data_IF_992940529543
#
_entry.id   IF_992940529543
#
_cell.length_a   1.000
_cell.length_b   1.000
_cell.length_c   1.000
_cell.angle_alpha   90.00
_cell.angle_beta   90.00
_cell.angle_gamma   90.00
#
_symmetry.space_group_name_H-M   'P 1'
#
loop_
_entity.id
_entity.type
_entity.pdbx_description
1 polymer ?
#
# COMPACT_ATOMS: atom_id res chain seq x y z
N UNK A 1 -34.97 95.82 24.15
CA UNK A 1 -35.15 95.07 24.50
C UNK A 1 -35.31 93.83 23.20
N UNK A 2 -34.04 93.71 22.74
CA UNK A 2 -33.55 92.84 22.05
C UNK A 2 -32.23 91.69 22.06
N UNK A 3 -31.66 92.00 23.08
CA UNK A 3 -30.21 91.13 23.59
C UNK A 3 -30.99 89.67 23.65
N UNK A 4 -32.25 89.48 24.84
CA UNK A 4 -32.22 88.47 25.21
C UNK A 4 -32.88 87.36 24.26
N UNK A 5 -33.62 87.38 23.47
CA UNK A 5 -34.16 86.57 22.83
C UNK A 5 -33.04 86.24 21.48
N UNK A 6 -31.81 86.63 21.26
CA UNK A 6 -30.59 85.88 20.55
C UNK A 6 -29.62 85.09 21.14
N UNK A 7 -29.88 85.50 22.80
CA UNK A 7 -29.07 84.57 23.50
C UNK A 7 -29.89 83.21 23.91
N UNK A 8 -31.02 82.95 24.01
CA UNK A 8 -32.12 82.36 24.42
C UNK A 8 -31.80 81.18 22.75
N UNK A 9 -32.19 81.85 21.53
CA UNK A 9 -32.25 80.59 20.61
C UNK A 9 -31.14 80.20 20.16
N UNK A 10 -29.79 80.44 20.33
CA UNK A 10 -28.18 79.98 20.41
C UNK A 10 -28.07 79.04 21.49
N UNK A 11 -28.43 79.16 22.75
CA UNK A 11 -28.78 78.23 23.40
C UNK A 11 -29.43 76.74 23.16
N UNK A 12 -30.67 77.33 22.58
CA UNK A 12 -31.45 76.15 22.12
C UNK A 12 -30.54 75.49 21.03
N UNK A 13 -30.12 76.13 20.39
CA UNK A 13 -29.79 75.45 19.05
C UNK A 13 -28.52 75.01 19.24
N UNK A 14 -27.51 75.33 20.50
CA UNK A 14 -26.29 74.68 20.27
C UNK A 14 -26.75 73.45 21.74
N UNK A 15 -27.87 73.15 22.45
CA UNK A 15 -28.54 72.11 23.12
C UNK A 15 -29.20 71.05 22.11
N UNK A 16 -29.93 71.97 21.17
CA UNK A 16 -29.76 70.68 20.07
C UNK A 16 -28.92 69.93 19.04
N UNK A 17 -27.84 70.68 18.92
CA UNK A 17 -26.30 70.34 18.00
C UNK A 17 -26.19 69.09 19.28
N UNK A 18 -26.08 69.54 20.93
CA UNK A 18 -25.39 68.91 21.51
C UNK A 18 -25.92 67.38 21.62
N UNK A 19 -27.17 67.59 21.59
CA UNK A 19 -28.26 66.18 21.41
C UNK A 19 -28.22 65.28 20.48
N UNK A 20 -28.13 66.02 19.01
CA UNK A 20 -27.87 65.35 17.87
C UNK A 20 -26.54 64.48 17.95
N UNK A 21 -25.19 65.12 18.42
CA UNK A 21 -24.14 64.91 18.85
C UNK A 21 -24.19 63.41 19.75
N UNK A 22 -24.67 63.58 20.67
CA UNK A 22 -24.85 62.51 21.83
C UNK A 22 -25.66 61.33 20.91
N UNK A 23 -26.70 61.41 20.39
CA UNK A 23 -27.74 60.53 19.73
C UNK A 23 -26.74 59.78 18.58
N UNK A 24 -25.81 60.83 17.77
CA UNK A 24 -25.03 60.31 16.79
C UNK A 24 -23.74 59.40 17.76
N UNK A 25 -23.44 59.70 18.70
CA UNK A 25 -22.12 58.71 19.25
C UNK A 25 -23.26 57.70 19.82
N UNK A 26 -24.56 57.69 20.50
CA UNK A 26 -25.09 56.06 20.97
C UNK A 26 -25.08 54.95 19.44
N UNK A 27 -25.89 55.75 18.32
CA UNK A 27 -25.89 55.02 17.37
C UNK A 27 -24.56 54.53 16.62
N UNK A 28 -23.25 55.13 16.74
CA UNK A 28 -22.39 54.46 16.38
C UNK A 28 -21.84 53.45 17.17
N UNK A 29 -21.69 53.64 18.44
CA UNK A 29 -21.55 52.81 19.63
C UNK A 29 -22.70 51.57 19.60
N UNK A 30 -23.89 51.46 19.16
CA UNK A 30 -24.89 50.66 18.54
C UNK A 30 -24.43 49.00 17.80
N UNK A 31 -23.66 49.70 16.47
CA UNK A 31 -23.24 49.26 15.87
C UNK A 31 -22.34 48.23 15.93
N UNK A 32 -22.11 46.62 16.12
CA UNK A 32 -21.73 45.46 16.25
C UNK A 32 -21.22 44.69 14.98
N UNK A 33 -20.38 44.42 14.34
CA UNK A 33 -20.35 43.82 13.28
C UNK A 33 -19.41 42.10 13.64
N UNK A 34 -19.78 41.77 13.16
CA UNK A 34 -19.95 39.85 13.73
C UNK A 34 -19.21 39.73 12.45
N UNK A 35 -17.93 38.81 12.49
CA UNK A 35 -17.31 38.45 11.61
C UNK A 35 -17.41 37.00 10.47
N UNK A 36 -17.25 36.89 9.83
CA UNK A 36 -17.30 35.64 9.25
C UNK A 36 -16.98 34.52 9.92
N UNK A 37 -17.92 33.08 10.24
CA UNK A 37 -16.96 32.30 10.95
C UNK A 37 -17.32 32.11 12.59
N UNK A 38 -18.23 33.31 12.81
CA UNK A 38 -18.60 33.70 14.04
C UNK A 38 -19.80 34.12 14.22
N UNK A 39 -20.49 34.04 15.62
CA UNK A 39 -22.18 33.73 16.15
C UNK A 39 -22.13 34.89 17.00
N UNK A 40 -22.69 35.45 16.92
CA UNK A 40 -23.03 36.82 18.13
C UNK A 40 -24.04 36.37 19.40
N UNK A 41 -24.03 36.16 20.26
CA UNK A 41 -24.46 36.22 21.50
C UNK A 41 -25.14 37.24 22.30
N UNK A 42 -26.56 37.55 21.86
CA UNK A 42 -27.12 38.73 22.27
C UNK A 42 -27.19 38.29 24.09
N UNK A 43 -26.85 38.81 24.80
CA UNK A 43 -26.92 39.48 26.47
C UNK A 43 -27.64 40.62 26.64
N UNK A 44 -29.25 40.43 26.84
CA UNK A 44 -29.57 41.38 27.40
C UNK A 44 -30.68 41.75 28.80
N UNK A 45 -29.89 42.92 29.63
CA UNK A 45 -29.97 43.05 30.47
C UNK A 45 -31.31 43.37 31.01
N UNK A 46 -32.26 43.43 30.51
CA UNK A 46 -33.99 43.58 30.58
C UNK A 46 -34.47 42.88 29.90
N UNK A 47 -34.42 41.75 29.27
CA UNK A 47 -35.00 40.40 28.55
C UNK A 47 -34.34 39.12 29.01
N UNK A 48 -34.03 39.25 29.87
CA UNK A 48 -33.38 38.06 31.30
C UNK A 48 -32.11 37.92 30.44
N UNK A 49 -31.16 38.06 29.92
CA UNK A 49 -29.87 37.72 30.04
C UNK A 49 -29.83 37.23 28.63
N UNK A 50 -28.93 36.10 28.68
CA UNK A 50 -28.67 35.56 27.03
C UNK A 50 -29.88 34.97 26.50
N UNK A 51 -30.08 35.58 25.38
CA UNK A 51 -31.01 35.32 24.19
C UNK A 51 -30.76 34.16 23.68
N UNK A 52 -31.85 33.01 23.47
CA UNK A 52 -31.27 31.68 23.10
C UNK A 52 -31.37 31.84 21.59
N UNK A 53 -31.25 32.71 20.76
CA UNK A 53 -31.45 32.81 19.19
C UNK A 53 -29.92 33.93 19.08
N UNK A 54 -29.24 32.60 18.53
CA UNK A 54 -27.49 33.03 17.69
C UNK A 54 -28.03 34.42 16.87
N UNK A 55 -27.02 35.51 16.53
CA UNK A 55 -27.31 36.79 15.80
C UNK A 55 -26.11 36.24 14.88
N UNK A 56 -26.29 35.88 13.61
CA UNK A 56 -25.72 35.24 12.37
C UNK A 56 -24.54 36.34 11.98
N UNK A 57 -23.71 35.88 10.91
CA UNK A 57 -22.37 36.69 10.66
C UNK A 57 -23.05 38.35 10.33
N UNK A 58 -22.42 39.51 10.38
CA UNK A 58 -22.85 40.53 9.30
C UNK A 58 -22.80 41.55 10.61
N UNK A 59 -23.34 43.07 10.13
CA UNK A 59 -23.71 43.74 10.71
C UNK A 59 -24.99 43.66 11.49
N UNK A 60 -24.84 44.09 13.28
CA UNK A 60 -26.28 44.09 14.13
C UNK A 60 -25.63 44.89 14.66
N UNK A 61 -27.39 45.44 15.63
CA UNK A 61 -27.31 46.34 16.38
C UNK A 61 -27.93 46.05 17.42
N UNK A 62 -26.84 46.52 18.62
CA UNK A 62 -27.55 46.35 20.11
C UNK A 62 -27.22 47.63 20.76
N UNK A 63 -28.30 47.79 21.45
CA UNK A 63 -28.54 49.01 22.31
C UNK A 63 -27.85 49.11 23.78
N UNK A 64 -26.64 50.55 23.21
CA UNK A 64 -25.88 50.25 24.11
C UNK A 64 -26.42 50.37 25.74
N UNK A 65 -25.53 49.77 26.45
CA UNK A 65 -25.99 49.90 28.48
C UNK A 65 -26.78 48.73 28.75
N UNK A 66 -27.46 48.67 27.85
CA UNK A 66 -29.28 47.67 27.88
C UNK A 66 -28.63 46.11 27.14
N UNK A 67 -28.02 46.32 26.21
CA UNK A 67 -27.45 44.67 25.23
C UNK A 67 -26.09 44.78 24.92
N UNK A 68 -25.54 43.56 25.20
CA UNK A 68 -23.83 43.05 24.32
C UNK A 68 -24.17 41.88 23.95
N UNK A 69 -23.26 42.16 23.07
CA UNK A 69 -23.15 41.09 22.20
C UNK A 69 -21.73 40.70 22.27
N UNK A 70 -21.75 38.84 22.50
CA UNK A 70 -20.54 38.62 22.63
C UNK A 70 -20.11 37.59 21.30
N UNK A 71 -19.17 37.49 20.74
CA UNK A 71 -18.94 37.03 19.60
C UNK A 71 -17.67 35.46 19.95
N UNK A 72 -18.85 34.78 19.46
CA UNK A 72 -18.07 32.83 19.82
C UNK A 72 -17.42 32.49 18.28
N UNK A 73 -16.28 32.13 18.52
CA UNK A 73 -15.95 31.48 17.01
C UNK A 73 -16.59 30.34 16.97
N UNK A 74 -16.92 29.91 15.97
CA UNK A 74 -17.80 28.29 15.16
C UNK A 74 -16.98 27.90 14.20
N UNK A 75 -16.19 28.40 13.70
CA UNK A 75 -15.42 27.53 12.95
C UNK A 75 -14.37 26.05 13.62
N UNK A 76 -14.10 24.96 12.44
CA UNK A 76 -13.26 23.84 13.28
C UNK A 76 -11.88 24.66 13.75
N UNK A 77 -11.81 24.27 15.51
CA UNK A 77 -10.38 24.48 16.01
C UNK A 77 -9.89 23.26 16.55
N UNK A 78 -8.37 23.63 16.06
CA UNK A 78 -7.69 22.04 16.46
C UNK A 78 -6.86 22.70 17.98
N UNK A 79 -7.08 21.23 19.19
CA UNK A 79 -6.45 21.96 20.49
C UNK A 79 -5.90 20.70 20.85
N UNK A 80 -4.83 21.21 21.39
CA UNK A 80 -4.13 19.82 22.57
C UNK A 80 -4.46 20.01 23.73
N UNK A 81 -4.80 18.80 24.37
CA UNK A 81 -4.75 18.64 25.92
C UNK A 81 -3.54 17.44 25.94
N UNK A 82 -3.22 17.80 26.98
CA UNK A 82 -2.25 17.04 27.98
C UNK A 82 -2.94 15.90 28.76
N UNK A 83 -2.85 14.64 28.55
CA UNK A 83 -3.86 13.48 29.03
C UNK A 83 -3.00 12.07 29.73
N UNK A 84 -3.16 11.99 30.71
CA UNK A 84 -2.81 10.85 31.70
C UNK A 84 -3.72 10.24 32.62
N UNK A 85 -3.54 8.73 32.58
CA UNK A 85 -4.30 7.85 32.73
C UNK A 85 -3.20 6.09 33.28
N UNK A 86 -3.92 5.74 33.93
CA UNK A 86 -3.06 4.38 33.98
C UNK A 86 -3.92 3.48 33.00
N UNK A 87 -3.03 2.47 32.48
CA UNK A 87 -3.58 1.19 31.61
C UNK A 87 -3.72 0.23 32.82
N UNK A 88 -4.65 -0.75 32.08
CA UNK A 88 -5.50 -1.81 33.05
C UNK A 88 -4.26 -2.31 33.87
N UNK A 89 -2.94 -2.51 33.27
CA UNK A 89 -2.18 -3.10 34.13
C UNK A 89 -1.08 -2.27 35.28
N UNK A 90 -1.76 -1.52 35.00
CA UNK A 90 -1.33 -0.05 36.26
C UNK A 90 -0.08 0.74 35.95
N UNK A 91 0.07 0.45 34.16
CA UNK A 91 1.09 1.29 33.71
C UNK A 91 0.83 3.09 33.91
N UNK A 92 1.31 3.97 34.02
CA UNK A 92 1.14 5.40 34.15
C UNK A 92 1.91 5.55 32.62
N UNK A 93 0.41 6.28 31.97
CA UNK A 93 0.45 6.87 30.25
C UNK A 93 0.13 8.18 29.90
N UNK A 94 1.26 9.13 29.37
CA UNK A 94 0.72 10.46 29.30
C UNK A 94 0.85 10.21 27.84
N UNK A 95 -0.21 11.11 27.41
CA UNK A 95 -0.07 11.27 26.35
C UNK A 95 -0.81 12.76 26.10
N UNK A 96 -0.60 13.16 24.97
CA UNK A 96 -1.47 14.48 24.31
C UNK A 96 -2.34 14.24 23.42
N UNK A 97 -3.64 14.61 23.61
CA UNK A 97 -4.82 14.77 22.57
C UNK A 97 -5.21 15.43 21.53
N UNK A 98 -4.92 15.55 20.44
CA UNK A 98 -5.51 16.77 19.95
C UNK A 98 -6.73 16.42 19.25
N UNK A 99 -7.87 17.63 19.71
CA UNK A 99 -9.16 17.40 19.40
C UNK A 99 -9.21 18.43 18.33
N UNK A 100 -9.78 17.75 16.96
CA UNK A 100 -10.57 19.33 16.12
C UNK A 100 -11.87 19.25 16.54
N UNK A 101 -12.35 20.58 16.64
CA UNK A 101 -14.09 20.64 17.04
C UNK A 101 -14.55 22.18 16.68
N UNK A 102 -15.88 21.83 16.63
CA UNK A 102 -16.64 23.44 16.75
C UNK A 102 -17.73 23.32 17.23
N UNK A 103 -18.08 24.61 17.62
CA UNK A 103 -18.77 24.68 18.22
C UNK A 103 -20.29 24.49 16.98
N UNK A 104 -21.62 24.10 17.49
CA UNK A 104 -22.94 24.11 17.07
C UNK A 104 -23.48 25.31 17.27
N UNK A 105 -24.16 26.41 15.84
CA UNK A 105 -23.97 27.85 15.67
C UNK A 105 -25.38 28.18 16.64
N UNK A 106 -26.26 27.15 16.48
CA UNK A 106 -27.87 27.10 17.38
C UNK A 106 -27.03 26.76 18.97
N UNK A 107 -26.24 26.19 19.61
CA UNK A 107 -26.28 25.64 20.57
C UNK A 107 -25.32 26.80 21.59
N UNK A 108 -24.81 27.75 20.42
CA UNK A 108 -23.58 28.52 21.18
C UNK A 108 -24.14 29.44 22.39
N UNK A 109 -25.51 30.14 22.39
CA UNK A 109 -25.70 30.75 23.67
C UNK A 109 -26.21 30.29 24.28
N UNK A 110 -26.61 28.49 24.41
CA UNK A 110 -26.66 27.83 25.80
C UNK A 110 -25.68 27.43 26.33
N UNK A 111 -24.37 27.42 25.58
CA UNK A 111 -23.07 26.86 25.73
C UNK A 111 -22.41 27.78 26.61
N UNK A 112 -22.68 29.63 25.95
CA UNK A 112 -21.90 30.75 26.90
C UNK A 112 -22.75 31.12 28.11
N UNK A 113 -24.60 30.29 27.77
CA UNK A 113 -25.24 30.88 29.50
C UNK A 113 -24.88 29.78 30.50
N UNK A 114 -24.54 28.48 29.80
CA UNK A 114 -24.35 27.40 31.02
C UNK A 114 -23.02 27.49 31.58
N UNK A 115 -21.96 27.50 30.57
CA UNK A 115 -20.38 27.60 30.69
C UNK A 115 -19.90 28.70 30.63
N UNK A 116 -19.83 29.74 30.25
CA UNK A 116 -18.96 30.72 29.43
C UNK A 116 -17.89 30.54 28.41
N UNK A 117 -17.64 31.84 27.83
CA UNK A 117 -16.57 31.71 26.71
C UNK A 117 -15.70 30.81 27.28
N UNK A 118 -15.06 30.36 28.18
CA UNK A 118 -13.51 29.36 28.24
C UNK A 118 -14.78 28.04 28.49
N UNK A 119 -15.56 27.67 27.44
CA UNK A 119 -15.84 26.20 27.53
C UNK A 119 -14.65 25.23 27.00
N UNK A 120 -13.43 25.73 26.32
CA UNK A 120 -12.77 24.43 26.10
C UNK A 120 -11.68 24.17 27.54
N UNK A 121 -11.64 24.84 28.41
CA UNK A 121 -10.58 24.55 29.35
C UNK A 121 -11.54 24.09 30.47
N UNK A 122 -12.83 24.07 30.67
CA UNK A 122 -13.97 23.96 31.78
C UNK A 122 -14.31 22.80 31.32
N UNK A 123 -15.20 22.70 29.93
CA UNK A 123 -15.55 21.47 29.42
C UNK A 123 -14.81 20.24 28.82
N UNK A 124 -13.86 20.49 27.62
CA UNK A 124 -13.81 19.73 26.62
C UNK A 124 -12.54 19.32 27.24
N UNK A 125 -11.89 19.95 28.12
CA UNK A 125 -10.13 19.19 28.77
C UNK A 125 -10.65 18.49 29.83
N UNK A 126 -11.68 18.54 30.99
CA UNK A 126 -12.08 17.49 31.74
C UNK A 126 -12.09 16.39 31.11
N UNK A 127 -13.88 16.65 30.15
CA UNK A 127 -13.95 15.53 29.33
C UNK A 127 -12.94 14.26 28.70
N UNK A 128 -11.89 15.12 28.26
CA UNK A 128 -11.21 14.25 27.50
C UNK A 128 -10.36 13.75 28.61
N UNK A 129 -9.97 14.23 29.43
CA UNK A 129 -9.00 13.40 30.59
C UNK A 129 -10.21 12.31 31.02
N UNK A 130 -11.04 12.25 31.42
CA UNK A 130 -12.12 11.32 31.82
C UNK A 130 -12.56 9.97 30.96
N UNK A 131 -12.77 10.66 29.90
CA UNK A 131 -12.58 9.77 28.61
C UNK A 131 -11.40 8.82 28.11
N UNK A 132 -10.31 9.77 28.34
CA UNK A 132 -9.30 8.87 28.08
C UNK A 132 -8.45 7.81 29.27
N UNK A 133 -8.97 8.23 30.30
CA UNK A 133 -8.37 7.34 31.37
C UNK A 133 -9.57 6.27 31.36
N UNK A 134 -10.68 6.49 31.11
CA UNK A 134 -12.14 5.53 31.28
C UNK A 134 -11.84 4.65 29.94
N UNK A 135 -10.75 4.85 28.76
CA UNK A 135 -10.91 4.10 27.63
C UNK A 135 -9.51 3.07 27.94
N UNK A 136 -8.04 4.01 28.90
CA UNK A 136 -7.17 3.59 28.46
C UNK A 136 -6.55 2.49 29.56
N UNK A 137 -8.28 2.27 30.88
CA UNK A 137 -8.13 1.24 32.00
C UNK A 137 -8.59 -0.10 31.28
N UNK A 138 -8.87 0.03 30.30
CA UNK A 138 -9.55 -1.01 29.16
C UNK A 138 -8.47 -2.38 28.85
N UNK A 139 -7.52 -1.42 28.35
CA UNK A 139 -6.10 -1.92 27.32
C UNK A 139 -5.05 -1.91 28.51
N UNK A 140 -3.90 -3.19 28.41
CA UNK A 140 -2.97 -2.80 28.83
C UNK A 140 -1.77 -2.31 27.67
N UNK A 141 -0.87 -1.64 28.88
CA UNK A 141 -0.12 -1.23 28.17
C UNK A 141 0.75 -1.53 26.79
N UNK A 142 1.01 -2.65 26.52
CA UNK A 142 1.16 -3.16 25.44
C UNK A 142 0.47 -3.52 24.43
N UNK A 143 -1.46 -2.93 24.61
CA UNK A 143 -1.91 -3.07 23.44
C UNK A 143 -2.67 -1.81 23.10
N UNK A 144 -2.32 -0.80 24.16
CA UNK A 144 -2.17 0.60 23.77
C UNK A 144 -1.32 0.89 22.70
N UNK A 145 -0.50 0.12 22.48
CA UNK A 145 0.94 0.67 21.23
C UNK A 145 0.35 0.18 19.94
N UNK A 146 -0.01 -1.48 20.67
CA UNK A 146 -0.72 -2.11 19.16
C UNK A 146 -1.98 -1.94 18.39
N UNK A 147 -2.61 -1.30 19.46
CA UNK A 147 -4.35 -1.10 19.41
C UNK A 147 -4.79 -0.28 19.01
N UNK A 148 -3.57 1.10 18.63
CA UNK A 148 -3.82 2.60 18.87
C UNK A 148 -5.10 3.11 18.63
N UNK A 149 -5.52 2.34 16.96
CA UNK A 149 -6.68 3.19 16.48
C UNK A 149 -7.81 2.48 16.83
N UNK A 150 -7.91 1.78 17.76
CA UNK A 150 -9.35 0.87 18.60
C UNK A 150 -9.83 1.64 19.37
N UNK A 151 -8.44 2.18 20.40
CA UNK A 151 -8.34 2.92 21.47
C UNK A 151 -8.77 4.36 20.99
N UNK A 152 -7.95 4.91 19.84
CA UNK A 152 -8.52 6.30 19.25
C UNK A 152 -10.24 6.32 18.91
N UNK A 153 -10.71 5.25 18.36
CA UNK A 153 -12.03 5.15 17.98
C UNK A 153 -13.24 5.52 18.81
N UNK A 154 -12.58 4.96 20.10
CA UNK A 154 -13.55 4.32 21.29
C UNK A 154 -13.23 5.89 22.04
N UNK A 155 -12.42 6.44 22.22
CA UNK A 155 -12.49 7.44 22.94
C UNK A 155 -13.43 8.69 22.36
N UNK A 156 -13.09 8.34 20.98
CA UNK A 156 -13.51 9.41 19.69
C UNK A 156 -15.41 9.70 19.94
N UNK A 157 -15.91 8.16 20.07
CA UNK A 157 -17.03 7.97 20.23
C UNK A 157 -17.70 8.49 21.65
N UNK A 158 -17.23 8.31 22.57
CA UNK A 158 -17.53 8.65 24.28
C UNK A 158 -17.55 10.24 23.89
N UNK A 159 -16.40 10.66 23.61
CA UNK A 159 -16.11 12.20 22.99
C UNK A 159 -17.54 12.47 22.42
N UNK A 160 -17.92 12.26 21.52
CA UNK A 160 -18.59 12.33 20.41
C UNK A 160 -20.07 12.76 21.07
N UNK A 161 -19.82 11.25 21.97
CA UNK A 161 -21.44 11.68 22.11
C UNK A 161 -22.13 11.84 23.44
N UNK A 162 -20.52 12.56 24.44
CA UNK A 162 -20.79 13.36 25.49
C UNK A 162 -20.96 15.13 24.84
N UNK A 163 -19.77 15.21 24.54
CA UNK A 163 -19.55 16.89 23.68
C UNK A 163 -20.96 17.34 22.77
N UNK A 164 -21.53 16.32 21.86
CA UNK A 164 -22.92 16.75 21.06
C UNK A 164 -23.84 17.52 21.86
N UNK A 165 -23.69 16.50 23.10
CA UNK A 165 -25.13 17.08 24.40
C UNK A 165 -25.01 18.34 24.61
N UNK A 166 -23.68 19.21 24.29
CA UNK A 166 -23.35 20.54 25.04
C UNK A 166 -23.47 21.61 23.92
N UNK A 167 -23.83 20.82 22.53
CA UNK A 167 -23.41 21.67 21.38
C UNK A 167 -22.61 22.21 20.79
N UNK A 168 -20.98 20.89 20.94
CA UNK A 168 -19.62 20.76 20.56
C UNK A 168 -19.79 19.83 19.78
N UNK A 169 -19.28 19.70 18.47
CA UNK A 169 -19.53 18.55 17.49
C UNK A 169 -17.79 18.85 17.14
N UNK A 170 -17.37 17.28 17.57
CA UNK A 170 -15.81 16.83 17.52
C UNK A 170 -15.41 15.53 15.97
N UNK A 171 -14.75 17.10 15.01
CA UNK A 171 -14.66 16.38 13.92
C UNK A 171 -13.55 15.46 13.88
N UNK A 172 -12.46 15.28 14.56
CA UNK A 172 -11.47 14.72 14.33
C UNK A 172 -10.79 14.47 15.99
N UNK A 173 -10.49 13.33 16.40
CA UNK A 173 -10.09 12.93 17.70
C UNK A 173 -8.24 12.35 17.44
N UNK A 174 -7.26 13.21 17.82
CA UNK A 174 -5.64 12.22 17.00
C UNK A 174 -5.10 12.30 18.75
N UNK A 175 -4.83 10.82 18.49
CA UNK A 175 -4.04 10.31 20.07
C UNK A 175 -2.36 10.62 19.84
N UNK A 176 -1.88 11.55 19.81
CA UNK A 176 -0.44 12.06 19.46
C UNK A 176 0.57 11.06 19.95
N UNK A 177 0.91 10.92 20.85
CA UNK A 177 1.97 9.74 22.03
C UNK A 177 1.53 9.33 22.87
N UNK A 178 1.44 7.78 23.18
CA UNK A 178 1.65 7.05 24.24
C UNK A 178 3.45 7.37 25.23
N UNK A 179 3.33 8.04 26.40
CA UNK A 179 4.61 7.50 26.85
C UNK A 179 4.08 7.21 27.83
N UNK A 180 5.94 6.15 28.33
CA UNK A 180 5.26 5.20 29.21
C UNK A 180 6.40 5.40 30.61
N UNK A 181 6.60 4.70 31.48
CA UNK A 181 7.69 5.24 31.78
C UNK A 181 9.09 3.75 31.49
N UNK A 182 10.32 5.11 31.40
CA UNK A 182 11.52 4.51 30.69
C UNK A 182 12.09 3.13 31.12
N UNK A 183 11.56 2.39 31.79
CA UNK A 183 11.58 1.46 32.57
C UNK A 183 10.63 0.25 31.83
N UNK A 184 9.70 1.06 31.76
CA UNK A 184 8.21 -0.13 30.91
C UNK A 184 8.88 -0.08 29.08
N UNK A 185 8.97 1.15 29.21
CA UNK A 185 9.45 1.09 27.66
C UNK A 185 10.96 0.09 27.15
N UNK A 186 11.58 0.06 28.05
CA UNK A 186 13.06 -0.71 27.65
C UNK A 186 12.41 -2.28 27.99
N UNK A 187 12.10 -2.59 28.98
CA UNK A 187 11.29 -4.01 29.00
C UNK A 187 10.06 -4.76 27.72
N UNK A 188 9.50 -3.36 27.24
CA UNK A 188 8.95 -3.84 26.23
C UNK A 188 9.71 -4.00 25.04
N UNK A 189 10.29 -3.28 24.46
CA UNK A 189 11.31 -3.46 23.82
C UNK A 189 12.44 -4.47 23.43
N UNK A 190 12.86 -4.45 25.20
CA UNK A 190 13.42 -5.91 24.85
C UNK A 190 12.47 -7.28 24.65
N UNK A 191 11.06 -7.35 25.21
CA UNK A 191 10.32 -8.39 24.68
C UNK A 191 9.85 -8.42 23.11
N UNK A 192 10.05 -7.18 23.02
CA UNK A 192 9.81 -7.36 21.22
C UNK A 192 10.76 -7.77 20.47
N UNK A 193 11.92 -7.47 20.98
CA UNK A 193 13.32 -8.07 19.99
C UNK A 193 13.66 -9.38 20.67
N UNK A 194 13.02 -10.49 21.56
CA UNK A 194 13.19 -11.36 22.10
C UNK A 194 11.87 -12.12 21.45
N UNK A 195 10.98 -11.47 20.80
CA UNK A 195 9.99 -12.20 20.30
C UNK A 195 10.39 -12.42 18.87
N UNK A 196 10.61 -11.12 18.17
CA UNK A 196 11.04 -10.90 16.35
C UNK A 196 12.26 -11.40 16.48
N UNK A 197 13.53 -12.07 17.57
CA UNK A 197 14.47 -13.20 17.12
C UNK A 197 13.85 -14.55 17.46
N UNK A 198 12.95 -14.98 18.09
CA UNK A 198 12.12 -16.11 17.90
C UNK A 198 11.27 -16.49 16.43
N UNK A 199 10.79 -14.85 16.20
CA UNK A 199 9.87 -15.48 14.42
C UNK A 199 10.80 -15.60 13.83
N UNK A 200 12.15 -14.88 13.49
CA UNK A 200 13.05 -14.67 12.84
C UNK A 200 13.90 -16.47 12.40
N UNK A 201 14.17 -16.52 13.82
CA UNK A 201 14.67 -18.40 14.34
C UNK A 201 13.73 -19.53 13.38
N UNK A 202 12.25 -19.41 13.20
CA UNK A 202 11.27 -19.94 13.40
C UNK A 202 11.45 -19.96 11.59
N UNK A 203 11.26 -18.94 10.56
CA UNK A 203 11.39 -18.52 9.54
C UNK A 203 12.47 -19.42 8.99
N UNK A 204 13.62 -18.85 9.56
CA UNK A 204 15.36 -19.44 8.24
C UNK A 204 14.90 -20.72 8.77
N UNK A 205 14.42 -21.88 9.83
CA UNK A 205 14.09 -23.02 9.88
C UNK A 205 13.00 -23.25 8.78
N UNK A 206 12.42 -22.81 8.67
CA UNK A 206 10.95 -22.86 7.84
C UNK A 206 11.71 -22.85 6.15
N UNK A 207 12.55 -21.80 6.03
CA UNK A 207 13.06 -21.47 4.89
C UNK A 207 14.15 -22.78 4.50
N UNK A 208 15.12 -23.43 5.35
CA UNK A 208 16.35 -24.34 5.44
C UNK A 208 15.56 -25.61 5.01
N UNK A 209 14.08 -25.93 6.13
CA UNK A 209 13.30 -27.15 5.45
C UNK A 209 12.88 -27.03 3.79
N UNK A 210 12.31 -25.69 3.06
CA UNK A 210 11.93 -25.93 2.14
C UNK A 210 13.08 -25.80 1.37
N UNK A 211 14.06 -25.25 1.42
CA UNK A 211 15.44 -25.74 0.87
C UNK A 211 15.80 -27.04 0.73
N UNK A 212 16.16 -27.52 1.82
CA UNK A 212 16.39 -29.12 1.88
C UNK A 212 15.02 -30.21 0.85
N UNK A 213 14.24 -29.82 0.86
CA UNK A 213 12.73 -30.18 0.23
C UNK A 213 13.50 -30.03 -1.40
N UNK A 214 13.45 -28.57 -1.58
CA UNK A 214 14.07 -28.51 -3.38
C UNK A 214 15.24 -29.32 -3.56
N UNK A 215 16.14 -29.52 -2.86
CA UNK A 215 17.28 -29.91 -3.33
C UNK A 215 17.02 -31.16 -3.65
N UNK A 216 16.02 -32.04 -2.90
CA UNK A 216 15.22 -33.26 -3.06
C UNK A 216 15.22 -33.52 -4.21
N UNK A 217 14.02 -32.67 -4.25
CA UNK A 217 12.94 -32.41 -5.79
C UNK A 217 14.26 -32.18 -7.07
N UNK A 218 14.53 -31.12 -6.37
CA UNK A 218 15.38 -31.29 -7.95
C UNK A 218 16.67 -32.44 -8.12
N UNK A 219 17.23 -33.16 -7.09
CA UNK A 219 17.95 -34.12 -7.51
C UNK A 219 17.24 -35.40 -8.35
N UNK A 220 15.63 -35.79 -7.62
CA UNK A 220 15.26 -36.50 -7.92
C UNK A 220 14.51 -35.88 -9.42
N UNK A 221 14.29 -34.53 -9.46
CA UNK A 221 13.84 -34.58 -11.41
C UNK A 221 15.08 -34.81 -12.21
N UNK A 222 16.10 -34.45 -11.47
CA UNK A 222 17.22 -34.56 -12.33
C UNK A 222 17.16 -36.19 -12.69
N UNK A 223 18.03 -37.18 -11.64
CA UNK A 223 17.89 -38.79 -12.06
C UNK A 223 16.67 -38.63 -13.05
N UNK A 224 14.98 -38.69 -12.70
CA UNK A 224 14.10 -39.08 -13.84
C UNK A 224 14.38 -39.09 -14.98
N UNK A 225 14.81 -37.66 -15.02
CA UNK A 225 14.94 -36.54 -16.57
C UNK A 225 16.18 -37.38 -16.98
N UNK A 226 17.26 -37.70 -16.55
CA UNK A 226 18.56 -38.62 -17.16
C UNK A 226 17.95 -40.09 -17.64
N UNK A 227 17.27 -40.99 -16.72
CA UNK A 227 16.57 -41.78 -16.90
C UNK A 227 15.57 -42.14 -17.97
N UNK A 228 14.73 -41.03 -17.86
CA UNK A 228 14.13 -40.43 -19.48
C UNK A 228 14.32 -40.70 -20.35
N UNK A 229 15.57 -39.71 -20.49
CA UNK A 229 16.51 -39.36 -21.64
C UNK A 229 17.69 -40.44 -22.18
N UNK A 230 18.10 -41.69 -21.21
CA UNK A 230 18.63 -42.64 -21.34
C UNK A 230 17.53 -43.99 -22.00
N UNK A 231 16.28 -43.96 -21.45
CA UNK A 231 15.20 -44.71 -22.04
C UNK A 231 14.70 -44.34 -23.53
N UNK A 232 14.50 -43.40 -23.50
CA UNK A 232 14.57 -42.76 -25.04
C UNK A 232 15.54 -42.92 -26.20
N UNK A 233 16.68 -42.63 -25.59
CA UNK A 233 17.72 -42.84 -26.77
C UNK A 233 17.50 -44.10 -27.06
N UNK A 234 17.74 -44.98 -26.39
CA UNK A 234 17.75 -47.21 -26.26
C UNK A 234 16.36 -47.05 -27.10
N UNK A 235 15.64 -46.50 -27.50
CA UNK A 235 14.52 -46.53 -28.15
C UNK A 235 14.69 -46.33 -29.51
N UNK A 236 15.18 -45.12 -29.87
CA UNK A 236 15.54 -44.50 -30.90
C UNK A 236 16.77 -45.04 -31.41
N UNK A 237 17.22 -45.60 -30.64
CA UNK A 237 18.54 -46.71 -31.18
C UNK A 237 17.76 -48.10 -31.75
N UNK A 238 17.42 -48.65 -31.19
CA UNK A 238 16.40 -49.90 -31.20
C UNK A 238 15.75 -49.69 -32.23
N UNK A 239 14.66 -48.42 -32.68
CA UNK A 239 13.45 -48.28 -33.42
C UNK A 239 14.70 -47.49 -35.09
N UNK A 240 15.41 -47.07 -34.85
CA UNK A 240 16.65 -46.75 -36.18
C UNK A 240 17.32 -48.12 -36.42
N UNK A 241 17.66 -49.14 -35.55
CA UNK A 241 18.08 -50.89 -35.29
C UNK A 241 17.06 -51.19 -36.78
N UNK A 242 16.39 -51.22 -35.90
CA UNK A 242 14.72 -52.26 -36.94
C UNK A 242 14.11 -51.72 -38.58
N UNK A 243 14.43 -50.25 -38.38
CA UNK A 243 14.15 -49.75 -39.48
C UNK A 243 14.83 -49.54 -40.48
N UNK A 244 16.61 -49.94 -40.15
CA UNK A 244 17.34 -49.94 -40.58
C UNK A 244 17.48 -51.69 -41.83
N UNK A 245 17.53 -52.40 -40.56
CA UNK A 245 16.92 -54.01 -40.98
C UNK A 245 15.99 -54.31 -42.10
N UNK A 246 14.74 -53.82 -41.39
CA UNK A 246 13.61 -53.59 -42.67
C UNK A 246 14.09 -52.71 -43.67
N UNK A 247 14.70 -51.98 -44.24
CA UNK A 247 14.95 -51.29 -45.29
C UNK A 247 15.99 -52.26 -46.46
N UNK A 248 17.07 -52.72 -45.58
CA UNK A 248 18.01 -53.85 -46.03
C UNK A 248 17.02 -55.35 -46.66
N UNK A 249 15.93 -55.33 -45.96
CA UNK A 249 15.83 -56.74 -46.16
C UNK A 249 14.07 -56.52 -47.81
N UNK A 250 14.02 -55.13 -47.49
CA UNK A 250 13.25 -55.08 -48.59
C UNK A 250 13.89 -54.95 -49.83
N UNK A 251 15.02 -54.09 -49.79
CA UNK A 251 16.27 -53.52 -50.74
C UNK A 251 16.63 -54.72 -51.25
N UNK A 252 17.10 -55.73 -49.97
CA UNK A 252 17.44 -57.12 -50.39
C UNK A 252 16.44 -58.06 -51.38
N UNK A 253 15.51 -57.83 -51.21
CA UNK A 253 13.77 -58.60 -51.70
C UNK A 253 13.44 -58.22 -52.94
N UNK A 254 13.72 -56.66 -53.22
CA UNK A 254 13.35 -56.03 -54.38
C UNK A 254 14.58 -56.22 -55.40
N UNK A 255 16.07 -56.30 -54.86
CA UNK A 255 17.15 -56.83 -55.70
C UNK A 255 17.44 -58.25 -55.94
N UNK A 256 16.99 -58.98 -55.38
CA UNK A 256 16.80 -60.47 -55.40
C UNK A 256 16.10 -60.87 -56.68
N UNK A 257 14.23 -59.90 -56.77
CA UNK A 257 13.50 -59.99 -57.77
C UNK A 257 13.67 -59.39 -59.26
N UNK A 258 14.55 -58.66 -58.85
CA UNK A 258 15.16 -58.04 -60.37
C UNK A 258 16.23 -58.74 -60.93
N UNK A 259 17.16 -59.13 -60.06
CA UNK A 259 17.58 -60.49 -60.67
C UNK A 259 17.66 -61.47 -60.76
N UNK A 260 16.52 -62.04 -60.18
CA UNK A 260 15.63 -63.17 -60.84
C UNK A 260 14.63 -63.23 -62.34
N UNK A 261 14.40 -61.61 -62.50
CA UNK A 261 13.62 -61.34 -63.48
C UNK A 261 14.79 -61.36 -64.63
N UNK A 262 15.92 -60.57 -64.18
CA UNK A 262 16.83 -60.76 -65.32
C UNK A 262 17.52 -61.95 -65.79
N UNK A 263 18.13 -62.90 -65.10
CA UNK A 263 18.33 -64.65 -65.63
C UNK A 263 17.37 -65.05 -66.20
N UNK A 264 16.12 -64.57 -66.08
CA UNK A 264 15.05 -65.01 -67.23
C UNK A 264 15.41 -64.88 -68.96
N UNK A 265 15.67 -63.39 -68.80
CA UNK A 265 15.90 -62.52 -70.18
C UNK A 265 17.18 -62.13 -70.53
N UNK A 266 18.32 -62.75 -69.49
CA UNK A 266 19.94 -62.71 -70.32
C UNK A 266 20.30 -63.50 -71.29
N UNK A 267 20.17 -62.86 -72.53
CA UNK A 267 20.73 -63.38 -73.70
C UNK A 267 22.03 -62.98 -73.46
N UNK A 268 23.08 -64.48 -74.33
CA UNK A 268 24.25 -63.50 -74.89
C UNK A 268 24.51 -62.12 -75.79
N UNK A 269 23.73 -61.98 -75.81
CA UNK A 269 23.72 -60.17 -76.98
C UNK A 269 23.75 -59.36 -76.12
N UNK A 270 22.46 -59.68 -74.79
CA UNK A 270 22.41 -58.60 -73.58
C UNK A 270 23.44 -58.50 -73.25
N UNK A 271 24.54 -59.07 -72.76
CA UNK A 271 25.02 -59.15 -71.77
C UNK A 271 26.59 -57.96 -72.46
N UNK A 272 26.94 -58.30 -74.33
CA UNK A 272 27.56 -58.34 -74.92
C UNK A 272 27.70 -56.14 -74.90
N UNK A 273 26.02 -56.44 -75.62
CA UNK A 273 25.60 -54.78 -75.63
C UNK A 273 25.79 -54.27 -74.28
N UNK A 274 25.52 -54.78 -72.74
CA UNK A 274 26.02 -53.98 -71.70
C UNK A 274 27.63 -53.67 -71.21
N UNK A 275 27.99 -54.66 -71.83
CA UNK A 275 29.57 -54.87 -71.79
C UNK A 275 30.10 -53.81 -72.79
N UNK A 276 29.59 -53.37 -73.94
CA UNK A 276 29.86 -52.04 -75.01
C UNK A 276 29.36 -51.01 -74.02
N UNK A 277 28.64 -50.95 -73.97
CA UNK A 277 27.92 -49.60 -73.25
C UNK A 277 28.80 -49.22 -71.89
N UNK A 278 29.33 -49.87 -71.10
CA UNK A 278 30.26 -49.38 -70.02
C UNK A 278 31.79 -49.43 -70.30
N UNK A 279 31.86 -49.92 -71.61
CA UNK A 279 33.32 -49.38 -72.31
C UNK A 279 33.46 -48.30 -71.83
N UNK A 280 34.78 -48.05 -71.23
CA UNK A 280 35.51 -46.71 -71.32
C UNK A 280 36.26 -46.44 -72.40
N UNK A 281 36.71 -47.43 -73.06
CA UNK A 281 37.95 -47.56 -74.04
C UNK A 281 39.23 -47.78 -73.70
N UNK A 282 39.63 -48.02 -72.37
CA UNK A 282 40.60 -48.40 -71.62
C UNK A 282 40.66 -50.14 -71.36
N UNK A 283 41.96 -50.82 -71.95
CA UNK A 283 41.67 -51.86 -72.02
C UNK A 283 42.25 -51.83 -69.97
N UNK A 284 41.41 -52.94 -69.39
CA UNK A 284 42.10 -53.39 -67.76
C UNK A 284 43.19 -53.47 -67.96
N UNK A 285 44.00 -53.14 -67.24
CA UNK A 285 45.57 -53.34 -67.02
C UNK A 285 45.24 -54.46 -65.24
N UNK A 286 45.69 -55.65 -65.86
CA UNK A 286 45.94 -57.28 -65.24
C UNK A 286 47.39 -56.47 -64.70
N UNK A 287 47.30 -56.31 -63.29
CA UNK A 287 48.69 -56.82 -62.60
C UNK A 287 49.25 -57.89 -62.28
N UNK A 288 49.79 -58.82 -63.02
CA UNK A 288 50.10 -60.47 -62.50
C UNK A 288 51.08 -59.91 -61.28
N UNK A 289 50.46 -60.39 -60.11
CA UNK A 289 51.28 -60.47 -59.07
C UNK A 289 51.59 -62.26 -59.11
N UNK A 290 52.66 -62.73 -58.67
CA UNK A 290 52.65 -63.84 -58.63
C UNK A 290 52.28 -64.66 -57.68
N UNK A 291 50.72 -65.52 -57.76
CA UNK A 291 49.64 -66.48 -57.28
C UNK A 291 49.13 -66.05 -57.55
N UNK A 292 48.07 -67.61 -57.81
CA UNK A 292 47.19 -67.64 -58.84
C UNK A 292 45.63 -67.33 -58.64
N UNK A 293 45.57 -65.81 -58.56
CA UNK A 293 44.43 -65.19 -58.46
C UNK A 293 44.31 -63.62 -58.91
N UNK A 294 43.61 -63.20 -60.32
CA UNK A 294 43.28 -62.07 -60.45
C UNK A 294 42.81 -61.15 -59.44
N UNK A 295 43.06 -60.31 -58.84
CA UNK A 295 42.58 -59.07 -58.22
C UNK A 295 42.34 -58.15 -58.49
N UNK A 296 40.95 -57.93 -58.90
CA UNK A 296 40.24 -56.07 -59.66
C UNK A 296 40.67 -55.32 -58.29
N UNK A 297 41.41 -54.23 -58.79
CA UNK A 297 41.82 -53.68 -57.82
C UNK A 297 41.14 -52.23 -58.45
N UNK A 298 40.11 -51.78 -57.63
CA UNK A 298 39.21 -50.94 -57.87
C UNK A 298 40.28 -49.75 -57.36
N UNK A 299 40.42 -48.98 -58.28
CA UNK A 299 41.29 -47.22 -57.78
C UNK A 299 39.84 -46.50 -57.29
N UNK A 300 39.97 -46.34 -55.51
CA UNK A 300 38.95 -45.24 -55.36
C UNK A 300 40.09 -44.14 -55.24
N UNK A 301 39.88 -43.07 -55.84
CA UNK A 301 40.40 -42.17 -55.68
C UNK A 301 39.88 -40.92 -54.37
N UNK A 302 40.02 -41.01 -52.64
CA UNK A 302 40.13 -40.25 -51.98
C UNK A 302 41.20 -39.77 -51.30
N UNK A 303 41.91 -38.71 -51.42
CA UNK A 303 43.13 -37.66 -50.56
C UNK A 303 42.43 -37.91 -49.30
N UNK A 304 43.42 -38.90 -48.43
CA UNK A 304 43.66 -38.76 -47.12
C UNK A 304 44.15 -37.45 -46.73
N UNK A 305 43.60 -36.47 -45.86
CA UNK A 305 44.36 -35.29 -45.70
C UNK A 305 44.81 -35.27 -44.30
N UNK A 306 45.99 -35.17 -43.71
CA UNK A 306 46.59 -35.80 -42.64
C UNK A 306 46.12 -34.68 -41.78
N UNK A 307 45.72 -34.44 -40.18
CA UNK A 307 45.64 -33.83 -39.07
C UNK A 307 45.48 -34.66 -37.81
N UNK A 308 46.57 -35.24 -37.14
CA UNK A 308 46.87 -35.42 -36.28
C UNK A 308 47.87 -34.58 -35.38
N UNK A 309 47.67 -33.73 -34.46
CA UNK A 309 48.15 -33.18 -33.50
C UNK A 309 47.78 -32.44 -32.30
N UNK A 310 47.01 -32.14 -31.68
CA UNK A 310 47.92 -32.69 -30.29
C UNK A 310 47.35 -31.56 -29.28
N UNK A 311 47.28 -31.45 -27.86
CA UNK A 311 47.73 -30.77 -26.93
C UNK A 311 47.46 -31.32 -25.52
N UNK A 312 47.49 -32.11 -24.81
CA UNK A 312 47.50 -32.07 -23.47
C UNK A 312 47.16 -30.73 -22.75
N UNK A 313 46.37 -30.28 -21.72
CA UNK A 313 46.87 -29.59 -20.63
C UNK A 313 45.52 -30.01 -19.41
#
# INVERSE_FOLDING_TARGET
>A
MGNEKVGNNTIALAAGVAVVLVLALIVLGAVVNIPPGSVGILFDRMAGGVQPTPLMEGWRIALPFMQTIYIMDVRTVKTEYPASAASKDLQVVNSQVAVSYHVIPSEAPKIYKEIGGDFSDKMIAPAIQEQFKASTAKFDAQDLIQQREVVKNEVTGKLQTLLTKYGVRIDEVSVMNFQFSPEFEKAIEQKVTAQQNKLTAENILAIKQVEAQQRIAEATGTANSTLVQAVADANAIKVKGEAAAYSTQVQGEATANVLALQRVQITNELVQYEYAKRWTGTLPQFVMGGGANPLLMLNTGASVGSAFMGNSS
#
